data_IF_795370433547
#
_entry.id   IF_795370433547
#
_cell.length_a   1.000
_cell.length_b   1.000
_cell.length_c   1.000
_cell.angle_alpha   90.00
_cell.angle_beta   90.00
_cell.angle_gamma   90.00
#
_symmetry.space_group_name_H-M   'P 1'
#
loop_
_entity.id
_entity.type
_entity.pdbx_description
1 polymer ?
#
# COMPACT_ATOMS: atom_id res chain seq x y z
N UNK A 1 -16.15 25.21 -13.97
CA UNK A 1 -15.73 24.64 -15.21
C UNK A 1 -14.48 24.23 -14.88
N UNK A 2 -13.66 23.57 -14.21
CA UNK A 2 -12.15 23.39 -14.59
C UNK A 2 -12.04 22.48 -15.36
N UNK A 3 -10.74 23.12 -16.59
CA UNK A 3 -10.78 22.67 -17.79
C UNK A 3 -9.34 21.98 -17.42
N UNK A 4 -9.31 20.73 -17.33
CA UNK A 4 -8.30 19.49 -16.68
C UNK A 4 -7.44 18.25 -18.09
N UNK A 5 -7.36 19.58 -19.21
CA UNK A 5 -6.45 18.79 -20.23
C UNK A 5 -4.92 18.59 -19.91
N UNK A 6 -4.70 17.70 -19.52
CA UNK A 6 -2.82 17.44 -19.72
C UNK A 6 -2.47 17.50 -20.69
N UNK A 7 -1.83 17.76 -21.09
CA UNK A 7 -0.85 18.09 -22.71
C UNK A 7 -0.32 16.51 -22.62
N UNK A 8 -0.83 16.17 -23.68
CA UNK A 8 -0.29 14.63 -24.18
C UNK A 8 0.88 15.08 -24.71
N UNK A 9 1.94 14.49 -24.21
CA UNK A 9 3.09 14.88 -24.58
C UNK A 9 3.38 14.00 -26.02
N UNK A 10 3.48 14.29 -27.18
CA UNK A 10 4.19 14.14 -28.69
C UNK A 10 5.22 13.73 -28.43
N UNK A 11 6.58 12.71 -28.56
CA UNK A 11 7.36 12.80 -28.63
C UNK A 11 7.91 12.62 -30.23
N UNK A 12 8.73 13.59 -31.00
CA UNK A 12 8.99 13.74 -31.92
C UNK A 12 10.23 12.53 -32.04
N UNK A 13 9.58 11.84 -33.40
CA UNK A 13 10.67 10.32 -34.16
C UNK A 13 11.43 11.38 -34.71
N UNK A 14 12.89 11.37 -34.01
CA UNK A 14 13.94 11.39 -34.66
C UNK A 14 15.05 10.52 -35.29
N UNK A 15 14.79 9.66 -36.40
CA UNK A 15 15.52 9.65 -37.25
C UNK A 15 16.72 9.75 -37.14
N UNK A 16 17.21 8.72 -36.46
CA UNK A 16 19.10 8.88 -36.60
C UNK A 16 19.51 8.10 -37.45
N UNK A 17 20.46 8.26 -38.38
CA UNK A 17 20.93 7.70 -39.80
C UNK A 17 21.77 7.12 -39.22
N UNK A 18 22.15 6.05 -38.86
CA UNK A 18 23.32 5.14 -39.04
C UNK A 18 24.67 4.98 -40.09
N UNK A 19 25.37 5.87 -39.98
CA UNK A 19 26.97 6.01 -41.39
C UNK A 19 27.41 5.07 -40.27
N UNK A 20 28.33 4.29 -41.29
CA UNK A 20 29.00 3.11 -40.88
C UNK A 20 30.85 4.54 -41.34
N UNK A 21 31.70 4.21 -40.48
CA UNK A 21 33.23 4.15 -40.35
C UNK A 21 33.71 3.34 -39.36
N UNK A 22 33.88 2.35 -40.28
CA UNK A 22 34.79 1.75 -40.53
C UNK A 22 36.48 1.74 -40.51
N UNK A 23 37.17 1.78 -39.39
CA UNK A 23 38.53 1.74 -39.90
C UNK A 23 39.48 0.88 -38.89
N UNK A 24 39.68 -0.37 -39.30
CA UNK A 24 40.86 -1.25 -39.04
C UNK A 24 42.15 -0.47 -38.69
N UNK A 25 42.53 -1.67 -37.55
CA UNK A 25 43.95 -1.59 -37.04
C UNK A 25 43.57 -2.82 -36.65
N UNK A 26 44.58 -4.10 -37.66
CA UNK A 26 44.80 -5.05 -37.54
C UNK A 26 46.39 -5.49 -36.41
N UNK A 27 46.53 -6.53 -35.90
CA UNK A 27 47.38 -6.82 -35.41
C UNK A 27 47.69 -6.74 -33.77
N UNK A 28 47.63 -8.01 -33.34
CA UNK A 28 48.62 -8.75 -33.03
C UNK A 28 48.09 -9.93 -32.06
N UNK A 29 48.68 -11.55 -32.79
CA UNK A 29 48.23 -12.93 -32.53
C UNK A 29 49.41 -12.86 -31.14
N UNK A 30 48.91 -13.73 -30.32
CA UNK A 30 49.22 -14.57 -30.04
C UNK A 30 48.61 -15.88 -28.95
N UNK A 31 47.89 -16.52 -29.39
CA UNK A 31 48.24 -17.98 -28.60
C UNK A 31 47.52 -17.95 -27.01
N UNK A 32 46.93 -19.25 -27.17
CA UNK A 32 46.68 -20.26 -25.88
C UNK A 32 47.11 -19.98 -25.08
N UNK A 33 45.80 -19.95 -24.11
CA UNK A 33 45.20 -20.66 -22.93
C UNK A 33 43.98 -21.03 -22.66
N UNK A 34 44.10 -22.54 -23.35
CA UNK A 34 42.88 -23.18 -23.21
C UNK A 34 43.03 -23.76 -21.37
N UNK A 35 43.04 -23.23 -20.68
CA UNK A 35 42.52 -23.77 -19.37
C UNK A 35 41.69 -24.17 -19.08
N UNK A 36 41.35 -24.88 -18.83
CA UNK A 36 39.60 -26.28 -17.88
C UNK A 36 39.95 -26.11 -16.64
N UNK A 37 38.83 -25.01 -16.73
CA UNK A 37 38.68 -24.58 -15.10
C UNK A 37 37.15 -25.24 -15.38
N UNK A 38 36.78 -27.25 -15.55
CA UNK A 38 35.85 -27.26 -15.29
C UNK A 38 35.73 -27.73 -13.60
N UNK A 39 34.99 -27.77 -12.74
CA UNK A 39 34.82 -27.89 -11.37
C UNK A 39 35.40 -26.91 -10.52
N UNK A 40 34.64 -25.46 -10.38
CA UNK A 40 34.31 -24.70 -9.57
C UNK A 40 32.90 -24.74 -9.11
N UNK A 41 32.82 -25.30 -8.11
CA UNK A 41 31.56 -24.95 -7.42
C UNK A 41 31.33 -23.70 -7.30
N UNK A 42 30.39 -23.42 -7.81
CA UNK A 42 29.78 -21.38 -7.78
C UNK A 42 29.15 -22.07 -6.55
N UNK A 43 30.09 -21.91 -5.35
CA UNK A 43 29.55 -21.30 -3.92
C UNK A 43 28.40 -20.37 -4.55
N UNK A 44 26.95 -21.21 -4.34
CA UNK A 44 26.09 -20.51 -4.08
C UNK A 44 25.93 -19.69 -2.82
N UNK A 45 26.46 -18.64 -2.58
CA UNK A 45 26.75 -17.73 -1.26
C UNK A 45 24.76 -17.75 -1.24
N UNK A 46 24.21 -18.23 -0.34
CA UNK A 46 22.59 -17.85 0.07
C UNK A 46 23.20 -16.52 0.44
N UNK A 47 22.49 -15.75 -1.00
CA UNK A 47 22.23 -14.22 0.01
C UNK A 47 21.36 -14.40 1.04
N UNK A 48 21.86 -13.89 1.82
CA UNK A 48 21.14 -14.13 3.49
C UNK A 48 20.84 -12.74 3.36
N UNK A 49 19.57 -12.16 2.96
CA UNK A 49 19.03 -10.72 2.70
C UNK A 49 18.90 -10.53 4.12
N UNK A 50 19.45 -8.97 4.80
CA UNK A 50 20.26 -8.63 5.54
C UNK A 50 18.86 -7.96 6.53
N UNK A 51 18.68 -7.79 7.67
CA UNK A 51 17.99 -7.37 8.74
C UNK A 51 16.96 -6.02 7.78
N UNK A 52 17.93 -5.16 7.32
CA UNK A 52 17.73 -3.86 6.90
C UNK A 52 16.44 -4.27 5.34
N UNK A 53 17.29 -5.22 5.06
CA UNK A 53 16.57 -5.88 3.60
C UNK A 53 15.05 -6.40 3.95
N UNK A 54 15.08 -6.90 4.99
CA UNK A 54 13.67 -7.64 5.68
C UNK A 54 12.41 -6.23 6.13
N UNK A 55 12.88 -4.99 6.50
CA UNK A 55 12.20 -3.93 7.25
C UNK A 55 12.06 -3.59 5.66
N UNK A 56 12.51 -3.55 4.85
CA UNK A 56 11.95 -2.64 3.64
C UNK A 56 11.35 -3.36 3.09
N UNK A 57 11.55 -4.65 2.44
CA UNK A 57 10.73 -5.34 1.84
C UNK A 57 9.37 -5.58 2.99
N UNK A 58 9.36 -5.65 4.45
CA UNK A 58 8.01 -5.18 5.29
C UNK A 58 7.18 -3.70 5.15
N UNK A 59 7.84 -2.80 3.83
CA UNK A 59 7.21 -2.01 3.45
C UNK A 59 6.76 -0.25 4.47
N UNK A 60 7.75 -0.05 5.39
CA UNK A 60 7.24 0.95 6.72
C UNK A 60 6.48 1.72 6.47
N UNK A 61 6.61 2.30 4.75
CA UNK A 61 5.70 3.28 4.35
C UNK A 61 4.43 3.37 4.20
N UNK A 62 4.12 1.67 4.20
CA UNK A 62 2.84 1.39 4.13
C UNK A 62 1.81 1.17 5.57
N UNK A 63 2.45 1.12 6.41
CA UNK A 63 1.99 1.40 7.74
C UNK A 63 1.24 2.44 8.31
N UNK A 64 1.25 3.36 7.46
CA UNK A 64 0.18 4.43 7.63
C UNK A 64 -1.28 3.99 7.72
N UNK A 65 -1.66 2.85 6.72
CA UNK A 65 -2.87 2.34 6.46
C UNK A 65 -3.21 1.21 7.50
N UNK A 66 -2.56 0.76 8.48
CA UNK A 66 -2.32 0.46 9.78
C UNK A 66 -2.83 0.64 10.71
N UNK A 67 -2.00 2.14 11.08
CA UNK A 67 -2.10 2.43 12.19
C UNK A 67 -3.67 3.47 12.39
N UNK A 68 -3.63 3.95 11.09
CA UNK A 68 -4.04 5.42 10.81
C UNK A 68 -5.83 4.97 11.69
N UNK A 69 -6.34 4.02 10.95
CA UNK A 69 -7.52 3.40 10.98
C UNK A 69 -8.02 3.00 12.09
N UNK A 70 -7.15 2.23 13.28
CA UNK A 70 -6.95 1.90 14.59
C UNK A 70 -7.16 2.80 15.39
N UNK A 71 -6.33 4.24 15.27
CA UNK A 71 -6.12 4.81 15.62
C UNK A 71 -7.71 5.94 15.81
N UNK A 72 -8.38 5.96 14.10
CA UNK A 72 -9.57 6.73 14.49
C UNK A 72 -10.97 5.86 14.93
N UNK A 73 -10.64 4.44 14.49
CA UNK A 73 -11.21 3.67 15.46
C UNK A 73 -11.77 3.80 16.97
N UNK A 74 -10.76 3.84 17.32
CA UNK A 74 -10.45 3.89 19.13
C UNK A 74 -10.73 5.42 19.65
N UNK A 75 -10.62 6.57 18.46
CA UNK A 75 -11.52 7.91 18.68
C UNK A 75 -13.35 7.69 18.66
N UNK A 76 -13.42 6.74 17.99
CA UNK A 76 -14.85 6.49 17.55
C UNK A 76 -15.76 5.45 18.80
N UNK A 77 -14.55 4.75 19.43
CA UNK A 77 -15.15 3.69 20.36
C UNK A 77 -14.95 4.52 21.91
N UNK A 78 -14.20 5.48 22.10
CA UNK A 78 -13.91 6.61 23.14
C UNK A 78 -14.70 7.60 23.05
N UNK A 79 -15.44 7.82 21.68
CA UNK A 79 -17.16 8.69 21.64
C UNK A 79 -18.22 8.33 22.01
N UNK A 80 -17.86 6.73 22.34
CA UNK A 80 -19.09 6.02 22.40
C UNK A 80 -18.67 5.31 24.45
N UNK A 81 -17.75 6.31 25.34
CA UNK A 81 -17.44 6.10 26.77
C UNK A 81 -16.72 4.46 26.49
N UNK A 82 -16.16 3.45 25.70
CA UNK A 82 -15.78 2.48 25.79
C UNK A 82 -14.62 2.54 24.70
N UNK A 83 -13.62 2.98 24.96
CA UNK A 83 -12.30 3.19 24.81
C UNK A 83 -11.73 1.96 25.36
N UNK A 84 -10.67 1.15 24.90
CA UNK A 84 -10.15 0.08 25.58
C UNK A 84 -8.93 0.04 25.39
N UNK A 85 -7.54 0.49 25.72
CA UNK A 85 -6.37 0.52 25.38
C UNK A 85 -5.33 -0.83 24.91
N UNK A 86 -6.36 -2.03 25.65
CA UNK A 86 -5.39 -3.12 25.86
C UNK A 86 -6.16 -4.04 24.45
N UNK A 87 -7.40 -3.32 24.13
CA UNK A 87 -8.18 -4.02 22.98
C UNK A 87 -7.57 -3.44 21.49
N UNK A 88 -7.38 -2.40 21.77
CA UNK A 88 -6.72 -1.02 20.50
C UNK A 88 -5.47 -1.46 20.46
N UNK A 89 -4.56 -1.93 21.30
CA UNK A 89 -3.45 -2.50 21.20
C UNK A 89 -3.44 -3.72 20.67
N UNK A 90 -4.34 -4.81 20.63
CA UNK A 90 -4.74 -6.22 19.61
C UNK A 90 -5.14 -6.28 18.40
N UNK A 91 -5.86 -5.03 18.17
CA UNK A 91 -6.14 -4.34 17.08
C UNK A 91 -4.68 -3.45 16.14
N UNK A 92 -4.12 -2.96 16.73
CA UNK A 92 -2.78 -2.59 16.11
C UNK A 92 -1.93 -4.02 15.64
N UNK A 93 -1.74 -4.73 16.96
CA UNK A 93 -1.30 -5.51 16.23
C UNK A 93 -1.68 -6.36 14.79
N UNK A 94 -3.16 -6.58 15.18
CA UNK A 94 -3.84 -7.32 13.59
C UNK A 94 -3.87 -6.69 12.90
N UNK A 95 -3.67 -5.10 12.67
CA UNK A 95 -3.61 -4.43 11.66
C UNK A 95 -1.85 -4.36 11.09
N UNK A 96 -1.25 -3.69 12.09
CA UNK A 96 0.43 -3.72 11.79
C UNK A 96 0.87 -5.58 10.41
N UNK A 97 0.00 -6.74 11.36
CA UNK A 97 0.89 -7.76 11.28
C UNK A 97 0.50 -8.19 9.90
N UNK A 98 -0.70 -7.82 9.50
CA UNK A 98 -1.75 -8.44 8.15
C UNK A 98 -0.95 -7.43 7.06
N UNK A 99 -0.80 -5.77 7.11
CA UNK A 99 0.06 -5.58 6.13
C UNK A 99 1.24 -5.66 5.85
N UNK A 100 1.48 -6.41 7.04
CA UNK A 100 3.14 -6.87 6.94
C UNK A 100 2.67 -8.14 5.92
N UNK A 101 2.48 -8.96 6.96
CA UNK A 101 1.89 -10.09 6.08
C UNK A 101 1.52 -10.10 4.19
N UNK A 102 1.01 -8.85 4.06
CA UNK A 102 0.33 -8.79 2.30
C UNK A 102 1.59 -8.24 2.00
N UNK A 103 2.19 -7.36 2.36
CA UNK A 103 3.39 -7.27 1.24
C UNK A 103 4.65 -7.76 1.03
N UNK A 104 4.46 -9.39 2.00
CA UNK A 104 5.50 -10.14 2.14
C UNK A 104 4.74 -10.93 1.18
N UNK A 105 3.46 -11.48 0.97
CA UNK A 105 2.47 -12.43 0.27
C UNK A 105 2.84 -11.91 -0.94
N UNK A 106 2.51 -10.16 -1.49
CA UNK A 106 2.78 -9.96 -3.28
C UNK A 106 4.15 -9.85 -3.15
N UNK A 107 5.36 -9.61 -2.44
CA UNK A 107 6.68 -10.29 -3.12
C UNK A 107 7.11 -11.69 -3.27
N UNK A 108 6.84 -12.32 -2.51
CA UNK A 108 6.24 -13.83 -2.93
C UNK A 108 5.80 -14.20 -4.21
N UNK A 109 4.83 -13.83 -4.16
CA UNK A 109 3.73 -13.74 -5.54
C UNK A 109 4.16 -13.00 -6.83
N UNK A 110 4.46 -11.87 -6.39
CA UNK A 110 4.99 -11.47 -8.03
C UNK A 110 6.44 -11.69 -8.30
N UNK A 111 7.41 -12.12 -7.33
CA UNK A 111 8.45 -12.54 -7.42
C UNK A 111 8.44 -13.97 -8.40
N UNK A 112 7.36 -14.61 -7.83
CA UNK A 112 7.85 -16.22 -8.63
C UNK A 112 7.06 -16.13 -10.16
N UNK A 113 6.20 -14.90 -10.29
CA UNK A 113 5.74 -14.52 -11.65
C UNK A 113 6.88 -14.26 -12.58
N UNK A 114 7.33 -13.30 -12.05
CA UNK A 114 8.74 -12.80 -12.42
C UNK A 114 7.97 -11.31 -13.41
N UNK A 115 6.90 -10.63 -12.75
CA UNK A 115 6.43 -9.46 -12.58
C UNK A 115 7.53 -8.20 -12.18
N UNK A 116 8.27 -8.45 -11.11
CA UNK A 116 8.96 -7.74 -10.33
C UNK A 116 10.45 -7.51 -11.79
N UNK A 117 10.45 -8.41 -12.37
CA UNK A 117 12.09 -8.38 -12.79
C UNK A 117 12.38 -6.55 -13.43
N UNK A 118 11.45 -6.04 -13.64
CA UNK A 118 11.88 -4.21 -14.65
C UNK A 118 11.41 -3.37 -13.80
N UNK A 119 10.40 -3.35 -12.32
CA UNK A 119 10.32 -2.39 -11.90
C UNK A 119 10.69 -1.79 -10.89
N UNK A 120 10.67 -0.26 -11.31
CA UNK A 120 10.97 1.06 -10.47
C UNK A 120 10.17 1.26 -9.44
N UNK A 121 10.17 0.17 -8.37
CA UNK A 121 9.45 -0.12 -6.97
C UNK A 121 10.73 -0.04 -5.82
N UNK A 122 9.53 0.23 -4.61
CA UNK A 122 11.03 -0.35 -3.55
C UNK A 122 11.21 -2.07 -3.78
N UNK A 123 12.80 -2.36 -2.74
CA UNK A 123 13.05 -3.63 -2.56
C UNK A 123 12.08 -4.73 -2.39
N UNK A 124 12.25 -6.02 -3.43
CA UNK A 124 11.62 -7.01 -3.82
C UNK A 124 12.84 -8.09 -2.85
N UNK A 125 12.04 -8.67 -2.14
CA UNK A 125 13.38 -9.82 -1.57
C UNK A 125 13.18 -10.49 -2.81
N UNK A 126 12.39 -11.80 -3.50
CA UNK A 126 12.47 -12.17 -4.19
C UNK A 126 12.89 -11.91 -5.52
N UNK A 127 12.35 -11.30 -6.29
CA UNK A 127 12.82 -10.05 -7.26
C UNK A 127 14.08 -9.81 -7.32
N UNK A 128 14.64 -9.12 -6.41
CA UNK A 128 15.77 -9.03 -6.54
C UNK A 128 17.12 -10.31 -6.00
N UNK A 129 16.50 -11.63 -5.63
CA UNK A 129 17.45 -12.41 -5.10
C UNK A 129 17.74 -12.68 -3.96
N UNK A 130 17.61 -11.90 -3.02
CA UNK A 130 18.13 -11.00 -1.75
C UNK A 130 17.81 -12.26 -0.81
N UNK A 131 16.20 -12.66 -0.96
CA UNK A 131 16.15 -14.01 -0.12
C UNK A 131 15.17 -15.08 -1.26
N UNK A 132 15.21 -16.36 -1.10
CA UNK A 132 14.77 -17.42 -1.05
C UNK A 132 13.25 -17.33 -1.28
N UNK A 133 12.20 -17.96 -2.08
CA UNK A 133 10.70 -17.92 -2.10
C UNK A 133 9.96 -18.50 -1.18
N UNK A 134 10.56 -19.25 -0.19
CA UNK A 134 10.35 -19.87 0.53
C UNK A 134 10.85 -19.20 1.62
N UNK A 135 11.55 -18.44 1.86
CA UNK A 135 11.60 -17.64 2.79
C UNK A 135 10.97 -16.45 3.24
N UNK A 136 10.50 -15.81 2.32
CA UNK A 136 9.24 -14.86 2.19
C UNK A 136 8.32 -14.94 2.30
N UNK A 137 7.92 -16.61 1.90
CA UNK A 137 6.32 -17.39 2.27
C UNK A 137 6.31 -17.41 3.41
N UNK A 138 7.24 -17.93 4.25
CA UNK A 138 7.42 -18.19 5.91
C UNK A 138 6.77 -17.03 6.69
N UNK A 139 7.70 -16.00 5.98
CA UNK A 139 7.75 -14.46 6.48
C UNK A 139 6.24 -13.93 6.77
N UNK A 140 5.98 -14.06 5.21
CA UNK A 140 4.32 -13.73 5.30
C UNK A 140 3.50 -14.74 6.20
N UNK A 141 3.40 -16.06 5.99
CA UNK A 141 2.70 -16.97 6.86
C UNK A 141 2.93 -16.86 8.48
N UNK A 142 3.86 -16.57 8.93
CA UNK A 142 3.97 -16.02 10.25
C UNK A 142 3.45 -14.38 10.78
N UNK A 143 3.28 -13.59 9.68
CA UNK A 143 2.81 -12.78 9.90
C UNK A 143 1.59 -12.24 10.19
N UNK A 144 0.66 -13.28 8.92
CA UNK A 144 -0.46 -13.63 9.52
C UNK A 144 -1.03 -14.61 10.21
N UNK A 145 -0.19 -15.87 10.99
CA UNK A 145 -0.36 -16.13 11.85
C UNK A 145 -0.02 -15.30 13.31
N UNK A 146 0.38 -14.17 13.27
CA UNK A 146 0.38 -13.20 14.32
C UNK A 146 -0.82 -12.67 14.33
N UNK A 147 -1.36 -12.11 13.09
CA UNK A 147 -2.51 -11.30 12.82
C UNK A 147 -3.86 -12.18 13.26
N UNK A 148 -4.27 -13.82 12.85
CA UNK A 148 -4.89 -14.44 12.95
C UNK A 148 -4.79 -14.62 14.80
N UNK A 149 -3.96 -15.23 15.49
CA UNK A 149 -3.61 -15.32 17.06
C UNK A 149 -4.25 -13.93 17.61
N UNK A 150 -3.72 -12.65 17.42
CA UNK A 150 -3.91 -11.31 18.25
C UNK A 150 -5.68 -11.33 17.33
N UNK A 151 -6.33 -11.48 16.68
CA UNK A 151 -7.39 -11.55 16.08
C UNK A 151 -8.33 -12.53 16.75
N UNK A 152 -7.90 -13.65 17.19
CA UNK A 152 -8.22 -14.48 17.95
C UNK A 152 -8.68 -14.33 19.39
N UNK A 153 -8.07 -13.72 19.91
CA UNK A 153 -7.61 -13.19 21.33
C UNK A 153 -8.84 -11.88 21.50
N UNK A 154 -8.72 -11.07 20.42
CA UNK A 154 -10.13 -10.26 20.40
C UNK A 154 -11.19 -10.70 19.95
N UNK A 155 -11.66 -11.20 19.11
CA UNK A 155 -12.88 -12.32 19.11
C UNK A 155 -13.40 -12.43 20.65
N UNK A 156 -12.45 -13.22 20.98
CA UNK A 156 -12.49 -14.35 22.39
C UNK A 156 -13.13 -12.92 23.31
N UNK A 157 -12.84 -12.06 23.34
CA UNK A 157 -13.05 -11.00 24.19
C UNK A 157 -14.17 -9.92 24.06
N UNK A 158 -14.61 -10.00 23.23
CA UNK A 158 -15.82 -8.91 22.27
C UNK A 158 -16.77 -9.99 21.90
N UNK A 159 -16.63 -10.47 20.71
CA UNK A 159 -17.47 -11.21 19.60
C UNK A 159 -17.15 -12.50 18.74
N UNK A 160 -17.48 -13.89 18.87
CA UNK A 160 -16.90 -15.06 18.51
C UNK A 160 -17.21 -14.60 16.52
N UNK A 161 -18.31 -14.33 16.18
CA UNK A 161 -19.03 -13.96 14.77
C UNK A 161 -17.36 -13.36 13.86
N UNK A 162 -16.36 -12.32 14.80
CA UNK A 162 -15.44 -12.14 14.37
C UNK A 162 -14.80 -12.32 13.49
N UNK A 163 -14.31 -13.85 14.42
CA UNK A 163 -13.43 -14.70 13.84
C UNK A 163 -13.72 -15.30 12.29
N UNK A 164 -14.79 -14.84 11.82
CA UNK A 164 -15.31 -15.30 10.08
C UNK A 164 -15.00 -13.82 9.81
N UNK A 165 -15.28 -12.64 10.43
CA UNK A 165 -14.33 -11.38 9.75
C UNK A 165 -12.61 -11.57 9.56
N UNK A 166 -12.24 -11.94 10.50
CA UNK A 166 -10.72 -12.27 10.47
C UNK A 166 -9.87 -13.42 9.26
N UNK A 167 -10.92 -14.82 9.20
CA UNK A 167 -11.03 -15.18 8.03
C UNK A 167 -11.18 -14.78 6.52
N UNK A 168 -12.04 -13.96 6.31
CA UNK A 168 -12.19 -13.33 4.98
C UNK A 168 -10.99 -12.27 5.31
N UNK A 169 -10.85 -11.24 5.78
CA UNK A 169 -9.41 -10.43 6.02
C UNK A 169 -8.30 -10.75 5.57
N UNK A 170 -8.25 -12.62 6.12
CA UNK A 170 -6.84 -13.31 6.25
C UNK A 170 -6.88 -14.20 4.38
N UNK A 171 -8.25 -14.20 3.53
CA UNK A 171 -8.32 -14.87 2.64
C UNK A 171 -7.91 -13.64 1.69
N UNK A 172 -8.72 -12.48 1.94
CA UNK A 172 -8.85 -11.28 1.00
C UNK A 172 -7.24 -10.47 0.73
N UNK A 173 -6.18 -11.29 1.34
CA UNK A 173 -4.87 -10.45 1.99
C UNK A 173 -3.97 -11.69 1.30
N UNK A 174 -3.94 -12.79 1.42
CA UNK A 174 -3.67 -13.84 -0.07
C UNK A 174 -3.87 -14.05 -1.05
N UNK A 175 -5.22 -13.84 -1.45
CA UNK A 175 -6.01 -13.63 -2.98
C UNK A 175 -5.88 -12.47 -3.38
N UNK A 176 -5.16 -11.27 -2.81
CA UNK A 176 -4.77 -9.58 -3.62
C UNK A 176 -4.07 -10.07 -4.60
N UNK A 177 -2.65 -10.27 -4.40
CA UNK A 177 -1.57 -11.17 -5.75
C UNK A 177 -1.79 -12.85 -5.67
N UNK A 178 -2.20 -13.39 -4.72
CA UNK A 178 -1.83 -14.78 -4.61
C UNK A 178 -3.28 -15.57 -5.63
N UNK A 179 -3.37 -17.19 -5.66
CA UNK A 179 -4.13 -17.69 -6.48
C UNK A 179 -3.70 -17.75 -8.25
N UNK A 180 -5.03 -18.40 -8.86
CA UNK A 180 -4.92 -18.24 -10.32
C UNK A 180 -5.35 -16.66 -11.05
N UNK A 181 -6.43 -16.50 -10.44
CA UNK A 181 -6.25 -14.75 -10.79
C UNK A 181 -6.78 -13.76 -9.71
N UNK A 182 -5.41 -13.35 -9.46
CA UNK A 182 -5.67 -12.39 -8.33
C UNK A 182 -6.51 -11.17 -8.36
N UNK A 183 -7.75 -10.80 -7.53
CA UNK A 183 -8.15 -9.54 -7.48
C UNK A 183 -7.78 -8.43 -7.50
N UNK A 184 -6.27 -7.98 -7.00
CA UNK A 184 -5.72 -7.17 -7.17
C UNK A 184 -5.12 -6.56 -8.63
N UNK A 185 -5.09 -7.52 -9.57
CA UNK A 185 -4.63 -7.42 -11.25
C UNK A 185 -6.10 -7.15 -11.58
N UNK A 186 -7.73 -7.09 -11.39
CA UNK A 186 -8.54 -7.27 -11.99
C UNK A 186 -9.09 -5.72 -11.75
N UNK A 187 -8.45 -4.93 -10.96
CA UNK A 187 -9.04 -3.53 -11.03
C UNK A 187 -9.63 -3.11 -10.04
N UNK A 188 -9.85 -3.70 -8.78
CA UNK A 188 -10.49 -4.24 -7.77
C UNK A 188 -9.64 -4.11 -6.16
N UNK A 189 -8.51 -3.58 -6.53
CA UNK A 189 -7.10 -3.28 -5.23
C UNK A 189 -7.74 -2.21 -4.44
N UNK A 190 -8.50 -1.07 -5.18
CA UNK A 190 -8.92 0.11 -4.60
C UNK A 190 -10.04 -0.08 -3.69
N UNK A 191 -10.83 -0.60 -4.50
CA UNK A 191 -12.26 -1.18 -3.49
C UNK A 191 -11.97 -1.84 -2.22
N UNK A 192 -11.15 -2.95 -2.41
CA UNK A 192 -10.43 -3.84 -1.58
C UNK A 192 -9.74 -3.16 -0.15
N UNK A 193 -9.02 -2.08 -0.29
CA UNK A 193 -8.12 -1.62 0.52
C UNK A 193 -9.25 -0.11 0.89
N UNK A 194 -10.07 0.30 0.15
CA UNK A 194 -11.51 0.87 0.65
C UNK A 194 -12.04 0.38 2.06
N UNK A 195 -12.69 -1.52 1.58
CA UNK A 195 -13.05 -2.35 2.34
C UNK A 195 -12.40 -2.51 3.09
N UNK A 196 -10.98 -3.38 3.52
CA UNK A 196 -10.39 -3.49 4.35
C UNK A 196 -9.99 -3.01 5.42
N UNK A 197 -9.23 -1.50 4.64
CA UNK A 197 -8.16 -0.62 5.75
C UNK A 197 -9.23 0.38 5.65
N UNK A 198 -10.30 0.25 5.52
CA UNK A 198 -11.47 1.39 6.03
C UNK A 198 -12.48 1.18 6.78
N UNK A 199 -13.06 0.60 6.17
CA UNK A 199 -14.97 -0.13 6.76
C UNK A 199 -14.22 -1.07 8.15
N UNK A 200 -13.52 -2.26 7.71
CA UNK A 200 -13.17 -3.43 8.24
C UNK A 200 -11.96 -2.71 9.32
N UNK A 201 -10.90 -2.37 9.17
CA UNK A 201 -9.84 -1.57 10.47
C UNK A 201 -10.51 -0.69 11.19
N UNK A 202 -11.01 0.05 10.76
CA UNK A 202 -11.92 1.49 11.69
C UNK A 202 -13.00 0.57 12.70
N UNK A 203 -14.09 0.44 11.69
CA UNK A 203 -15.46 -0.08 12.39
C UNK A 203 -14.96 -1.44 13.25
N UNK A 204 -14.35 -1.96 12.72
CA UNK A 204 -14.29 -3.51 13.24
C UNK A 204 -12.93 -3.08 14.94
N UNK A 205 -12.00 -1.74 14.82
CA UNK A 205 -11.79 -1.47 15.91
C UNK A 205 -12.86 -0.45 17.11
N UNK A 206 -13.61 0.13 16.19
CA UNK A 206 -14.33 0.43 17.13
C UNK A 206 -15.50 -0.43 17.75
N UNK A 207 -15.91 -1.34 17.14
CA UNK A 207 -16.58 -2.74 17.92
C UNK A 207 -16.22 -3.53 18.44
N UNK A 208 -14.85 -4.05 18.09
CA UNK A 208 -14.29 -4.62 19.29
C UNK A 208 -14.38 -4.23 20.89
N UNK A 209 -14.27 -2.74 20.67
CA UNK A 209 -13.90 -1.73 22.34
C UNK A 209 -15.76 -1.75 22.84
N UNK A 210 -16.53 -1.10 21.86
CA UNK A 210 -17.80 -0.64 22.29
C UNK A 210 -19.02 -1.38 21.54
N UNK A 211 -18.73 -2.99 20.94
CA UNK A 211 -20.11 -3.72 20.64
C UNK A 211 -20.86 -2.78 19.81
N UNK A 212 -21.00 -1.98 19.06
CA UNK A 212 -21.53 -1.23 18.71
C UNK A 212 -21.23 -0.24 17.84
N UNK A 213 -21.93 -0.01 16.54
CA UNK A 213 -21.31 1.03 15.21
C UNK A 213 -22.34 2.08 15.48
N UNK A 214 -21.78 3.23 15.01
CA UNK A 214 -22.43 4.73 14.95
C UNK A 214 -22.69 4.97 13.78
N UNK A 215 -23.08 6.42 13.48
CA UNK A 215 -21.96 7.47 12.42
C UNK A 215 -20.84 8.06 12.57
N UNK A 216 -20.66 7.86 13.75
CA UNK A 216 -19.17 8.80 13.91
C UNK A 216 -18.04 7.47 13.50
N UNK A 217 -18.18 6.46 13.38
CA UNK A 217 -17.78 5.17 13.53
C UNK A 217 -17.59 5.10 12.13
N UNK A 218 -19.34 4.91 11.18
CA UNK A 218 -18.89 5.17 9.73
C UNK A 218 -17.88 6.08 9.22
N UNK A 219 -17.75 7.97 9.65
CA UNK A 219 -17.55 8.79 8.91
C UNK A 219 -16.03 8.52 8.83
N UNK A 220 -15.59 8.31 10.32
CA UNK A 220 -13.99 7.71 10.43
C UNK A 220 -13.69 6.88 9.09
N UNK A 221 -14.09 5.56 9.16
CA UNK A 221 -14.29 4.62 8.54
C UNK A 221 -13.58 4.97 6.78
N UNK A 222 -14.74 6.00 5.93
CA UNK A 222 -15.35 6.38 5.11
C UNK A 222 -14.09 7.59 4.90
N UNK A 223 -13.66 8.60 5.41
CA UNK A 223 -12.40 9.07 5.49
C UNK A 223 -11.10 8.27 5.80
N UNK A 224 -10.38 7.56 6.50
CA UNK A 224 -9.73 6.78 6.65
C UNK A 224 -9.58 5.63 5.31
N UNK A 225 -10.87 4.77 4.99
CA UNK A 225 -10.68 4.27 3.36
C UNK A 225 -10.36 4.61 2.44
N UNK A 226 -11.04 6.20 2.61
CA UNK A 226 -10.82 7.21 1.02
C UNK A 226 -9.16 7.52 0.91
N UNK A 227 -8.59 8.02 2.26
CA UNK A 227 -6.86 8.24 2.36
C UNK A 227 -6.30 6.80 1.92
N UNK A 228 -6.74 5.24 2.39
CA UNK A 228 -5.75 4.55 2.21
C UNK A 228 -5.67 3.81 0.48
N UNK A 229 -7.41 3.92 -0.12
CA UNK A 229 -7.46 4.11 -1.57
C UNK A 229 -6.65 5.02 -2.51
N UNK A 230 -6.73 6.45 -1.67
CA UNK A 230 -5.70 7.39 -2.60
C UNK A 230 -4.51 6.74 -2.23
N UNK A 231 -3.75 6.29 -1.16
CA UNK A 231 -2.62 6.04 -1.38
C UNK A 231 -2.22 5.05 -2.18
N UNK A 232 -2.77 4.08 -2.91
CA UNK A 232 -3.16 2.69 -3.77
C UNK A 232 -3.20 3.41 -5.63
N UNK A 233 -4.20 4.41 -5.64
CA UNK A 233 -4.46 5.03 -6.46
C UNK A 233 -3.14 5.77 -6.83
N UNK A 234 -2.46 6.41 -5.62
CA UNK A 234 -1.13 7.42 -6.65
C UNK A 234 -0.13 5.80 -6.36
N UNK A 235 -0.04 5.02 -5.84
CA UNK A 235 1.22 3.73 -6.63
C UNK A 235 0.64 3.22 -7.73
N UNK A 236 -0.57 3.20 -7.60
CA UNK A 236 -0.80 2.19 -9.30
C UNK A 236 -0.82 3.16 -10.53
N UNK A 237 -1.11 4.80 -10.42
CA UNK A 237 -0.96 5.90 -10.99
C UNK A 237 1.05 6.25 -11.95
N UNK A 238 1.37 5.55 -10.74
CA UNK A 238 3.21 5.75 -10.83
C UNK A 238 3.32 4.60 -11.92
N UNK A 239 2.55 3.51 -11.51
CA UNK A 239 3.36 1.92 -12.12
C UNK A 239 1.94 2.09 -13.32
N UNK A 240 1.44 2.56 -13.63
CA UNK A 240 0.82 2.00 -15.20
C UNK A 240 1.88 1.90 -16.53
N UNK A 241 2.69 2.51 -16.77
CA UNK A 241 3.70 1.51 -17.87
C UNK A 241 3.70 0.20 -17.17
N UNK A 242 4.24 0.40 -16.10
CA UNK A 242 5.05 -1.38 -15.99
C UNK A 242 3.98 -2.16 -15.76
N UNK A 243 3.03 -1.79 -15.47
CA UNK A 243 1.91 -2.89 -14.91
C UNK A 243 0.99 -3.23 -16.28
N UNK A 244 1.16 -2.60 -17.51
CA UNK A 244 0.34 -2.75 -18.75
C UNK A 244 1.86 -3.41 -19.07
N UNK A 245 2.88 -3.43 -19.54
CA UNK A 245 3.63 -4.19 -19.60
C UNK A 245 3.42 -5.76 -19.19
N UNK A 246 3.67 -5.84 -18.18
CA UNK A 246 3.78 -7.27 -17.28
C UNK A 246 1.92 -7.76 -17.68
N UNK A 247 0.84 -6.99 -18.37
CA UNK A 247 -0.41 -7.80 -18.47
C UNK A 247 -1.16 -7.47 -16.76
N UNK A 248 -0.69 -6.67 -16.28
CA UNK A 248 -1.91 -6.55 -14.61
C UNK A 248 -2.44 -5.40 -14.93
N UNK A 249 -3.68 -5.68 -15.27
CA UNK A 249 -4.75 -4.92 -15.53
C UNK A 249 -5.47 -4.11 -14.55
N UNK A 250 -5.07 -2.99 -13.68
CA UNK A 250 -5.33 -2.52 -12.48
C UNK A 250 -6.24 -1.02 -13.00
N UNK A 251 -7.25 -0.88 -12.11
CA UNK A 251 -7.94 -0.01 -11.98
C UNK A 251 -7.38 1.77 -12.60
N UNK A 252 -6.16 1.65 -12.41
CA UNK A 252 -5.05 2.85 -13.06
C UNK A 252 -5.11 2.57 -14.37
N UNK A 253 -4.46 1.35 -15.17
CA UNK A 253 -4.39 0.82 -15.92
C UNK A 253 -5.80 1.13 -17.23
N UNK A 254 -6.63 0.91 -16.38
CA UNK A 254 -8.07 0.74 -17.31
C UNK A 254 -8.63 1.99 -17.33
N UNK A 255 -7.90 3.48 -16.64
CA UNK A 255 -8.85 4.59 -16.38
C UNK A 255 -7.87 5.42 -17.17
N UNK A 256 -7.06 5.66 -17.46
CA UNK A 256 -5.71 5.97 -17.78
C UNK A 256 -5.02 6.93 -16.82
N UNK A 257 -3.68 8.03 -17.29
CA UNK A 257 -3.15 8.76 -16.51
C UNK A 257 -4.53 9.62 -16.19
N UNK A 258 -5.13 10.34 -16.80
CA UNK A 258 -5.95 11.89 -16.46
C UNK A 258 -6.84 11.52 -15.45
N UNK A 259 -8.10 10.02 -15.93
CA UNK A 259 -8.90 10.11 -14.78
C UNK A 259 -8.50 9.20 -13.25
N UNK A 260 -7.28 8.72 -13.72
CA UNK A 260 -6.64 8.59 -12.40
C UNK A 260 -6.45 9.64 -11.11
N UNK A 261 -5.65 10.67 -11.86
CA UNK A 261 -5.34 11.52 -11.46
C UNK A 261 -6.52 12.54 -10.57
N UNK A 262 -7.69 12.62 -11.32
CA UNK A 262 -8.63 12.72 -10.73
C UNK A 262 -9.49 11.88 -9.38
N UNK A 263 -9.80 10.49 -9.68
CA UNK A 263 -9.85 9.93 -8.98
C UNK A 263 -9.32 9.87 -7.74
N UNK A 264 -7.87 9.81 -7.47
CA UNK A 264 -6.95 10.47 -6.15
C UNK A 264 -7.19 11.76 -5.55
N UNK A 265 -7.71 12.64 -6.33
CA UNK A 265 -7.79 14.10 -5.86
C UNK A 265 -9.80 14.20 -5.34
N UNK A 266 -10.65 13.13 -6.06
CA UNK A 266 -11.89 12.70 -5.38
C UNK A 266 -11.52 12.02 -4.11
N UNK A 267 -11.11 11.06 -3.54
CA UNK A 267 -10.60 10.12 -2.68
C UNK A 267 -9.85 10.94 -1.35
N UNK A 268 -8.82 12.34 -2.06
CA UNK A 268 -8.67 12.92 -0.82
C UNK A 268 -9.78 14.11 -0.68
N UNK A 269 -10.49 14.48 -1.31
CA UNK A 269 -11.76 15.56 -1.23
C UNK A 269 -12.61 14.36 -0.26
N UNK A 270 -13.31 13.58 -0.55
CA UNK A 270 -14.20 12.37 0.13
C UNK A 270 -13.65 12.66 1.18
N UNK A 271 -12.73 12.41 1.82
CA UNK A 271 -11.90 12.05 2.97
C UNK A 271 -11.66 13.28 4.23
N UNK A 272 -11.73 14.49 3.56
CA UNK A 272 -12.17 15.47 4.13
C UNK A 272 -13.41 15.84 4.90
N UNK A 273 -14.21 15.62 3.43
CA UNK A 273 -15.62 15.84 3.69
C UNK A 273 -16.27 14.82 4.56
N UNK A 274 -15.99 13.56 4.39
CA UNK A 274 -16.17 12.48 5.54
C UNK A 274 -15.94 13.01 6.98
N UNK A 275 -14.33 13.10 7.40
CA UNK A 275 -14.03 13.76 8.68
C UNK A 275 -14.78 15.44 9.02
N UNK A 276 -14.71 16.06 7.72
CA UNK A 276 -15.91 16.90 8.31
C UNK A 276 -17.12 17.03 8.95
N UNK A 277 -17.96 15.86 8.63
CA UNK A 277 -19.18 15.43 8.90
C UNK A 277 -19.37 14.71 10.64
N UNK A 278 -18.25 14.38 11.04
CA UNK A 278 -18.01 14.73 12.20
C UNK A 278 -17.76 15.82 13.51
N UNK A 279 -17.80 17.01 13.19
CA UNK A 279 -18.80 18.04 13.42
C UNK A 279 -20.09 17.96 14.02
N UNK A 280 -20.60 17.67 13.09
CA UNK A 280 -22.27 17.27 13.96
C UNK A 280 -22.02 16.45 14.93
N UNK A 281 -20.92 15.89 15.35
CA UNK A 281 -21.05 15.11 16.39
C UNK A 281 -20.15 16.47 17.14
N UNK A 282 -18.85 16.55 17.03
CA UNK A 282 -18.58 17.63 17.86
C UNK A 282 -17.78 18.80 17.06
N UNK A 283 -17.94 20.42 17.64
CA UNK A 283 -17.31 21.01 16.60
C UNK A 283 -15.52 21.26 16.53
N UNK A 284 -14.78 20.11 17.66
CA UNK A 284 -13.46 19.85 18.04
C UNK A 284 -13.03 19.05 16.81
N UNK A 285 -13.82 18.16 15.80
CA UNK A 285 -13.46 17.76 14.80
C UNK A 285 -13.16 18.29 13.78
N UNK A 286 -13.28 19.86 13.84
CA UNK A 286 -12.50 20.74 12.52
C UNK A 286 -11.67 20.69 12.95
N UNK A 287 -10.11 20.12 14.00
CA UNK A 287 -9.05 20.24 13.82
C UNK A 287 -8.29 19.08 12.87
N UNK A 288 -9.26 18.61 12.54
CA UNK A 288 -8.66 17.38 11.06
C UNK A 288 -7.93 18.43 9.44
N UNK A 289 -8.59 19.48 9.62
CA UNK A 289 -7.94 20.43 8.92
C UNK A 289 -6.27 20.85 8.95
N UNK A 290 -5.97 20.23 10.09
CA UNK A 290 -4.87 20.54 10.22
C UNK A 290 -3.77 19.81 9.43
N UNK A 291 -4.31 18.40 9.04
CA UNK A 291 -3.89 17.84 7.70
C UNK A 291 -3.62 18.24 6.73
N UNK A 292 -4.67 19.34 6.42
CA UNK A 292 -5.24 19.83 5.10
C UNK A 292 -3.69 20.79 4.29
N UNK A 293 -2.87 21.26 4.94
CA UNK A 293 -1.66 21.56 4.24
C UNK A 293 -0.34 20.37 4.03
N UNK A 294 -0.78 19.11 4.74
CA UNK A 294 0.05 17.95 3.87
C UNK A 294 -0.74 17.22 2.74
N UNK A 295 -2.20 17.49 2.87
CA UNK A 295 -2.87 16.83 1.31
C UNK A 295 -2.68 18.10 0.30
N UNK A 296 -1.98 18.94 0.31
CA UNK A 296 -2.04 19.78 -0.48
C UNK A 296 -0.52 19.68 -1.46
N UNK A 297 0.21 19.34 -0.20
CA UNK A 297 1.44 18.77 -0.80
C UNK A 297 1.41 17.82 -1.57
N UNK A 298 1.09 16.54 -0.91
CA UNK A 298 0.40 15.68 -1.37
C UNK A 298 -0.07 15.99 -2.96
N UNK A 299 -1.11 16.01 -3.11
CA UNK A 299 -1.94 16.53 -4.38
C UNK A 299 -1.21 17.03 -5.28
N UNK A 300 -0.02 18.04 -4.94
CA UNK A 300 1.06 19.07 -5.99
C UNK A 300 1.19 18.25 -7.30
N UNK A 301 2.42 17.16 -7.10
CA UNK A 301 2.83 16.69 -7.78
C UNK A 301 1.55 16.09 -9.19
N UNK A 302 0.65 15.43 -8.31
CA UNK A 302 -0.40 14.97 -9.26
C UNK A 302 -1.34 15.91 -10.16
N UNK A 303 -1.57 17.06 -9.60
CA UNK A 303 -1.76 18.12 -10.30
C UNK A 303 -0.79 18.74 -10.95
N UNK A 304 -0.11 18.55 -10.95
CA UNK A 304 0.96 18.79 -12.05
C UNK A 304 1.71 17.79 -13.07
N UNK A 305 0.46 16.90 -13.10
CA UNK A 305 0.87 15.71 -13.93
C UNK A 305 2.39 15.04 -14.23
N UNK A 306 3.25 14.80 -13.27
CA UNK A 306 4.24 14.25 -12.66
C UNK A 306 3.98 12.47 -13.00
N UNK A 307 5.51 12.07 -12.70
CA UNK A 307 4.95 10.40 -13.19
C UNK A 307 6.19 10.10 -12.36
N UNK A 308 6.17 8.74 -12.72
CA UNK A 308 7.33 8.17 -12.24
C UNK A 308 7.51 8.27 -10.83
N UNK A 309 8.94 8.48 -10.40
CA UNK A 309 9.38 9.10 -9.16
C UNK A 309 9.37 9.59 -8.49
N UNK A 310 8.72 10.59 -9.50
CA UNK A 310 8.08 11.90 -8.92
C UNK A 310 6.42 11.99 -7.81
N UNK A 311 6.26 10.54 -8.10
CA UNK A 311 5.01 10.41 -7.65
C UNK A 311 5.29 9.79 -6.00
N UNK A 312 6.26 9.46 -5.98
CA UNK A 312 6.93 8.84 -4.50
C UNK A 312 6.77 9.73 -3.19
N UNK A 313 6.91 10.72 -2.99
CA UNK A 313 6.35 11.69 -2.14
C UNK A 313 5.16 11.71 -2.07
N UNK A 314 4.34 11.37 -2.92
CA UNK A 314 2.89 11.74 -2.37
C UNK A 314 2.27 10.13 -1.98
N UNK A 315 2.89 9.58 -2.31
CA UNK A 315 2.55 7.98 -0.92
C UNK A 315 2.72 8.34 0.17
N UNK A 316 3.71 8.84 0.68
CA UNK A 316 4.64 9.34 1.98
C UNK A 316 3.32 10.28 2.60
N UNK A 317 3.08 11.55 1.92
CA UNK A 317 2.85 12.53 2.35
C UNK A 317 0.91 12.42 2.32
N UNK A 318 0.69 11.68 1.22
CA UNK A 318 -1.20 11.09 1.85
C UNK A 318 -1.09 10.18 3.43
N UNK A 319 0.01 9.03 3.38
CA UNK A 319 0.06 8.57 4.32
C UNK A 319 0.07 9.32 6.28
N UNK A 320 0.79 10.40 5.80
CA UNK A 320 1.31 11.33 6.59
C UNK A 320 -0.12 12.25 7.21
N UNK A 321 -0.73 12.46 5.91
CA UNK A 321 -1.89 13.46 6.04
C UNK A 321 -3.21 12.19 6.70
N UNK A 322 -3.20 10.77 6.55
CA UNK A 322 -4.02 10.34 6.94
C UNK A 322 -3.79 9.85 8.28
N UNK A 323 -2.36 9.66 8.83
CA UNK A 323 -2.10 9.63 10.82
C UNK A 323 -2.25 10.86 11.31
N UNK A 324 -1.92 12.37 10.99
CA UNK A 324 -2.40 13.20 11.20
C UNK A 324 -3.90 13.32 11.45
N UNK A 325 -4.19 13.50 10.38
CA UNK A 325 -6.13 13.15 10.22
C UNK A 325 -7.15 12.39 11.51
N UNK A 326 -6.40 10.97 11.26
CA UNK A 326 -6.49 9.86 12.52
C UNK A 326 -6.53 10.71 14.02
N UNK A 327 -5.37 11.30 14.15
CA UNK A 327 -4.85 11.32 15.47
C UNK A 327 -6.16 12.83 15.41
N UNK A 328 -5.99 13.65 14.92
CA UNK A 328 -6.60 14.41 15.27
C UNK A 328 -8.41 14.18 15.37
N UNK A 329 -8.78 13.55 14.37
CA UNK A 329 -9.96 12.68 14.87
C UNK A 329 -10.03 12.42 16.26
N UNK A 330 -9.25 11.25 16.61
CA UNK A 330 -9.03 10.62 18.18
C UNK A 330 -9.11 11.59 19.01
N UNK A 331 -8.07 12.49 18.94
CA UNK A 331 -8.32 13.46 20.30
C UNK A 331 -9.36 13.96 20.00
N UNK A 332 -10.45 15.04 19.28
CA UNK A 332 -11.36 15.45 18.88
C UNK A 332 -12.84 14.65 19.73
N UNK A 333 -12.81 13.47 19.70
CA UNK A 333 -13.68 12.55 19.54
C UNK A 333 -13.64 12.06 21.49
N UNK A 334 -12.55 12.31 21.90
CA UNK A 334 -12.04 11.66 22.94
C UNK A 334 -12.00 12.79 24.18
N UNK A 335 -12.13 13.97 23.71
CA UNK A 335 -11.49 15.36 24.51
C UNK A 335 -12.54 16.23 24.36
N UNK A 336 -13.69 16.22 23.54
CA UNK A 336 -14.38 17.44 22.82
C UNK A 336 -15.84 16.62 23.09
#
# INVERSE_FOLDING_TARGET
MIDATCPTVDAPASTISCTASLRISALLSRSSIRSVCHGCPRARLALVATFAQWLEGARPRTLPNAIAPVIAGTGAAAWLDAACWWKALLALVVAVAMIIGVNYANDYSDGIRGTDDVRAGPLRLVGSRLATPRAVLTAALASLAVAAVAGLVLAWFSQPWLIAVGAVCIAGAWLYTGGAKPYGYLGLGEIAVFVFFGLVAVLGTQYTQALRIDGVGVAAAVAMGSLSSAVLVANNLRDIPTDMESGKITLAVRLGDARTRVLYQALVVAAFVAALLLMLATPWCAAVLVALPLAVRAAGPVRKCLGGKDLIPVLRDTGLTMLVMAVATAAALTFG
#
